data_IF_758272032255
#
_entry.id   IF_758272032255
#
_cell.length_a   1.000
_cell.length_b   1.000
_cell.length_c   1.000
_cell.angle_alpha   90.00
_cell.angle_beta   90.00
_cell.angle_gamma   90.00
#
_symmetry.space_group_name_H-M   'P 1'
#
loop_
_entity.id
_entity.type
_entity.pdbx_description
1 polymer ?
#
# COMPACT_ATOMS: atom_id res chain seq x y z
N UNK A 1 5.86 -17.64 21.23
CA UNK A 1 6.29 -16.58 21.37
C UNK A 1 5.38 -16.45 19.72
N UNK A 2 4.43 -15.45 20.16
CA UNK A 2 3.29 -14.91 18.72
C UNK A 2 4.10 -13.77 18.29
N UNK A 3 4.71 -14.62 17.10
CA UNK A 3 5.46 -13.49 16.07
C UNK A 3 4.81 -12.44 16.16
N UNK A 4 5.35 -11.23 16.67
CA UNK A 4 4.78 -9.93 16.02
C UNK A 4 4.52 -9.76 14.83
N UNK A 5 3.37 -9.32 14.31
CA UNK A 5 3.48 -8.58 12.81
C UNK A 5 4.56 -8.06 12.57
N UNK A 6 4.99 -8.21 11.32
CA UNK A 6 5.75 -7.14 10.69
C UNK A 6 5.10 -6.08 9.75
N UNK A 7 6.04 -5.52 9.19
CA UNK A 7 5.11 -4.14 8.43
C UNK A 7 5.05 -4.96 6.64
N UNK A 8 5.87 -5.68 6.41
CA UNK A 8 5.72 -6.55 5.31
C UNK A 8 4.49 -7.61 5.81
N UNK A 9 4.38 -8.12 6.30
CA UNK A 9 3.08 -8.67 6.58
C UNK A 9 1.72 -8.08 6.57
N UNK A 10 1.49 -6.66 7.07
CA UNK A 10 0.54 -5.73 6.72
C UNK A 10 0.45 -5.64 5.83
N UNK A 11 1.68 -5.55 4.84
CA UNK A 11 1.63 -4.83 3.68
C UNK A 11 0.69 -5.92 2.62
N UNK A 12 1.20 -7.11 2.58
CA UNK A 12 0.62 -8.29 1.97
C UNK A 12 -0.99 -8.45 2.11
N UNK A 13 -0.99 -8.21 3.55
CA UNK A 13 -2.64 -8.25 3.89
C UNK A 13 -3.76 -7.01 3.26
N UNK A 14 -2.93 -6.02 3.01
CA UNK A 14 -4.07 -4.65 2.64
C UNK A 14 -3.49 -4.59 0.88
N UNK A 15 -2.65 -5.54 0.51
CA UNK A 15 -2.90 -5.68 -0.98
C UNK A 15 -3.67 -6.68 -1.79
N UNK A 16 -3.93 -7.63 -0.63
CA UNK A 16 -4.84 -8.27 -1.04
C UNK A 16 -6.49 -7.56 -1.42
N UNK A 17 -6.10 -6.64 -0.65
CA UNK A 17 -7.72 -5.99 -0.98
C UNK A 17 -7.90 -5.03 -1.98
N UNK A 18 -6.88 -5.29 -3.23
CA UNK A 18 -6.89 -4.08 -4.39
C UNK A 18 -7.57 -5.46 -5.36
N UNK A 19 -8.61 -5.10 -6.32
CA UNK A 19 -9.13 -5.81 -7.41
C UNK A 19 -8.73 -5.02 -8.77
N UNK A 20 -8.14 -5.39 -9.66
CA UNK A 20 -8.01 -5.23 -10.96
C UNK A 20 -9.32 -5.52 -11.83
N UNK A 21 -10.22 -4.12 -12.19
CA UNK A 21 -11.34 -4.43 -12.65
C UNK A 21 -10.80 -3.97 -14.60
N UNK A 22 -11.04 -4.91 -15.36
CA UNK A 22 -11.00 -4.57 -16.83
C UNK A 22 -12.05 -4.74 -17.58
N UNK A 23 -12.20 -3.12 -17.43
CA UNK A 23 -13.39 -2.22 -18.87
C UNK A 23 -12.91 -2.07 -20.00
N UNK A 24 -14.26 -1.54 -20.69
CA UNK A 24 -13.73 -0.95 -21.88
C UNK A 24 -12.58 0.31 -21.98
N UNK A 25 -12.83 0.71 -20.73
CA UNK A 25 -11.90 2.13 -20.98
C UNK A 25 -10.22 1.80 -20.87
N UNK A 26 -9.88 0.51 -20.38
CA UNK A 26 -8.80 -0.38 -19.73
C UNK A 26 -8.76 -0.87 -18.24
N UNK A 27 -7.85 -1.28 -17.34
CA UNK A 27 -7.74 -1.48 -16.31
C UNK A 27 -7.79 -0.55 -14.95
N UNK A 28 -8.58 -0.28 -14.41
CA UNK A 28 -8.79 0.44 -13.53
C UNK A 28 -8.30 -0.80 -11.76
N UNK A 29 -7.83 -0.18 -10.62
CA UNK A 29 -7.85 -0.69 -9.38
C UNK A 29 -8.92 -0.10 -8.54
N UNK A 30 -9.30 -1.23 -7.73
CA UNK A 30 -10.55 -0.76 -7.29
C UNK A 30 -10.16 -1.53 -5.89
N UNK A 31 -10.96 -1.14 -4.62
CA UNK A 31 -10.54 -1.49 -3.16
C UNK A 31 -11.85 -2.80 -2.70
N UNK A 32 -11.77 -3.63 -2.65
CA UNK A 32 -12.92 -4.74 -2.15
C UNK A 32 -13.84 -3.93 -0.88
N UNK A 33 -14.92 -3.99 -1.37
CA UNK A 33 -16.03 -3.73 -0.52
C UNK A 33 -15.73 -3.98 1.31
N UNK A 34 -15.18 -5.25 1.73
CA UNK A 34 -14.38 -5.33 2.89
C UNK A 34 -13.20 -5.04 3.28
N UNK A 35 -12.70 -4.42 2.59
CA UNK A 35 -10.95 -3.65 3.26
C UNK A 35 -11.06 -2.73 4.64
N UNK A 36 -10.00 -3.05 5.15
CA UNK A 36 -9.76 -2.48 6.05
C UNK A 36 -9.96 -0.79 6.09
N UNK A 37 -10.42 0.08 7.08
CA UNK A 37 -10.53 1.02 7.09
C UNK A 37 -9.30 2.16 7.00
N UNK A 38 -8.46 1.17 7.71
CA UNK A 38 -7.26 1.96 7.50
C UNK A 38 -6.29 2.05 6.47
N UNK A 39 -6.86 1.13 5.11
CA UNK A 39 -6.41 1.77 3.98
C UNK A 39 -6.98 3.07 3.11
N UNK A 40 -8.18 3.01 3.61
CA UNK A 40 -9.06 4.09 3.20
C UNK A 40 -8.19 5.96 3.93
N UNK A 41 -7.85 5.44 5.58
CA UNK A 41 -7.10 6.23 6.12
C UNK A 41 -6.06 6.75 5.47
N UNK A 42 -5.13 5.30 4.93
CA UNK A 42 -3.42 5.74 4.43
C UNK A 42 -4.13 6.58 3.03
N UNK A 43 -4.96 6.70 2.35
CA UNK A 43 -5.61 7.30 1.16
C UNK A 43 -5.78 8.47 1.57
N UNK A 44 -6.70 9.11 2.59
CA UNK A 44 -6.92 10.08 2.59
C UNK A 44 -5.58 11.16 3.23
N UNK A 45 -5.40 10.33 4.23
CA UNK A 45 -4.12 11.54 5.04
C UNK A 45 -2.78 11.29 4.04
N UNK A 46 -2.16 10.41 3.52
CA UNK A 46 -0.78 10.83 2.44
C UNK A 46 -1.42 11.13 0.87
N UNK A 47 -2.40 10.57 0.65
CA UNK A 47 -2.45 11.18 -0.77
C UNK A 47 -3.83 11.89 -1.18
N UNK A 48 -4.55 12.12 0.14
CA UNK A 48 -5.85 13.35 0.42
C UNK A 48 -7.32 12.81 -0.62
N UNK A 49 -6.96 11.89 -1.08
CA UNK A 49 -8.18 11.32 -2.22
C UNK A 49 -8.08 9.84 -2.12
N UNK A 50 -8.98 9.20 -2.79
CA UNK A 50 -9.28 7.73 -3.32
C UNK A 50 -9.28 7.80 -4.99
N UNK A 51 -7.98 8.83 -6.01
CA UNK A 51 -8.59 8.59 -7.33
C UNK A 51 -7.54 7.41 -7.36
N UNK A 52 -7.65 6.84 -8.74
CA UNK A 52 -7.10 6.26 -9.39
C UNK A 52 -5.69 6.04 -9.66
N UNK A 53 -5.01 6.87 -9.38
CA UNK A 53 -3.67 7.91 -8.84
C UNK A 53 -3.28 7.05 -7.56
N UNK A 54 -3.92 7.58 -7.12
CA UNK A 54 -3.73 6.93 -4.86
C UNK A 54 -3.74 5.63 -4.54
N UNK A 55 -5.03 5.31 -5.46
CA UNK A 55 -4.91 3.52 -5.39
C UNK A 55 -3.85 2.99 -5.82
N UNK A 56 -3.11 2.96 -7.16
CA UNK A 56 -2.24 2.33 -8.05
C UNK A 56 -0.60 2.98 -7.10
N UNK A 57 -0.68 3.58 -6.84
CA UNK A 57 0.30 4.27 -6.11
C UNK A 57 0.87 3.65 -4.67
N UNK A 58 -0.62 3.64 -3.68
CA UNK A 58 -0.37 2.71 -2.36
C UNK A 58 -0.61 1.46 -2.58
N UNK A 59 -1.21 0.97 -3.94
CA UNK A 59 -0.89 -0.25 -4.48
C UNK A 59 0.56 -1.03 -4.53
N UNK A 60 1.43 -0.37 -5.15
CA UNK A 60 2.47 -0.32 -5.42
C UNK A 60 3.40 -0.03 -4.25
N UNK A 61 3.56 0.82 -3.60
CA UNK A 61 3.88 0.88 -2.05
C UNK A 61 4.00 -0.54 -1.56
N UNK A 62 2.85 -1.26 -1.37
CA UNK A 62 2.21 -1.90 -0.86
C UNK A 62 3.34 -3.58 -1.24
N UNK A 63 3.19 -3.48 -2.83
CA UNK A 63 3.64 -4.74 -3.36
C UNK A 63 5.03 -4.65 -2.66
N UNK A 64 6.04 -3.57 -2.87
CA UNK A 64 7.65 -3.56 -2.94
C UNK A 64 7.69 -3.56 -1.72
N UNK A 65 7.20 -3.22 -0.15
CA UNK A 65 7.08 -3.48 0.79
C UNK A 65 7.46 -5.01 1.29
N UNK A 66 5.63 -5.47 0.71
CA UNK A 66 5.87 -7.47 0.93
C UNK A 66 6.56 -7.82 0.55
N UNK A 67 7.19 -7.68 -0.47
CA UNK A 67 8.67 -8.56 -1.19
C UNK A 67 9.66 -7.71 -0.77
N UNK A 68 10.12 -7.06 -0.27
CA UNK A 68 11.52 -6.54 0.24
C UNK A 68 11.90 -7.46 1.26
N UNK A 69 13.28 -7.83 1.29
CA UNK A 69 14.20 -8.14 1.98
C UNK A 69 14.35 -7.15 3.17
N UNK A 70 14.68 -6.31 3.01
CA UNK A 70 14.76 -5.18 3.70
C UNK A 70 14.46 -3.75 3.30
N UNK A 71 13.21 -3.26 4.18
CA UNK A 71 12.55 -1.89 3.44
C UNK A 71 13.04 -0.72 3.51
N UNK A 72 14.50 -0.93 4.39
CA UNK A 72 14.84 0.82 4.15
C UNK A 72 15.89 0.59 2.92
N UNK A 73 15.95 -0.67 2.38
CA UNK A 73 17.09 -0.65 1.20
C UNK A 73 16.98 -0.95 -0.47
N UNK A 74 15.41 -1.34 -0.51
CA UNK A 74 14.32 -2.12 -1.21
C UNK A 74 14.62 -0.17 -2.40
N UNK A 75 14.62 -1.24 -3.77
CA UNK A 75 14.26 -0.61 -4.90
C UNK A 75 13.06 0.54 -5.07
N UNK A 76 12.75 1.54 -5.17
CA UNK A 76 11.29 2.31 -5.22
C UNK A 76 11.23 2.25 -6.97
N UNK A 77 10.11 2.65 -7.80
CA UNK A 77 10.05 3.28 -8.51
C UNK A 77 9.65 4.91 -8.79
N UNK A 78 10.41 5.65 -8.43
CA UNK A 78 9.97 6.80 -8.35
C UNK A 78 9.06 7.43 -9.53
N UNK A 79 9.25 6.80 -10.67
CA UNK A 79 7.61 7.39 -11.38
C UNK A 79 6.25 7.08 -11.40
N UNK A 80 5.98 6.29 -10.63
CA UNK A 80 5.05 5.64 -9.78
C UNK A 80 4.75 6.55 -8.35
N UNK A 81 5.91 6.13 -7.50
CA UNK A 81 5.53 6.66 -6.05
C UNK A 81 6.59 7.30 -5.80
N UNK A 82 6.73 8.91 -5.37
CA UNK A 82 7.82 9.10 -4.77
C UNK A 82 8.59 8.63 -3.82
N UNK A 83 9.28 8.86 -3.36
CA UNK A 83 10.45 8.23 -2.17
C UNK A 83 9.93 8.92 -1.41
N UNK A 84 9.67 10.20 -1.07
CA UNK A 84 8.97 10.55 0.37
C UNK A 84 7.30 9.98 0.58
N UNK A 85 6.83 10.23 0.04
CA UNK A 85 5.26 9.54 0.12
C UNK A 85 5.57 7.53 0.27
N UNK A 86 6.60 6.56 -0.20
CA UNK A 86 7.00 5.68 -0.52
C UNK A 86 7.33 5.44 1.34
N UNK A 87 8.05 6.51 1.98
CA UNK A 87 8.52 6.09 3.17
C UNK A 87 7.55 6.90 4.51
N UNK A 88 6.29 7.39 3.89
CA UNK A 88 5.04 7.53 4.15
C UNK A 88 4.24 6.76 4.64
N UNK A 89 4.42 5.50 3.87
CA UNK A 89 3.36 4.55 3.74
C UNK A 89 4.10 3.54 4.84
N UNK A 90 5.20 3.36 4.58
CA UNK A 90 6.50 2.48 5.47
C UNK A 90 6.55 3.09 6.85
N UNK A 91 6.36 3.80 7.46
CA UNK A 91 6.23 4.60 8.54
C UNK A 91 4.39 4.30 8.98
N UNK A 92 3.67 4.35 8.04
CA UNK A 92 2.31 3.95 8.50
C UNK A 92 2.28 2.58 8.90
N UNK A 93 2.96 1.45 8.42
CA UNK A 93 2.08 -0.25 8.47
C UNK A 93 3.19 0.15 9.45
N UNK A 94 4.82 0.49 9.90
CA UNK A 94 5.44 0.28 11.08
C UNK A 94 4.81 0.21 12.37
N UNK A 95 3.93 1.50 12.34
CA UNK A 95 3.15 1.55 13.09
C UNK A 95 1.72 0.85 13.45
N UNK A 96 1.04 0.35 12.06
CA UNK A 96 0.63 -0.79 12.01
C UNK A 96 0.13 -2.16 13.22
N UNK A 97 1.62 -2.44 12.43
CA UNK A 97 2.51 -3.58 12.99
C UNK A 97 2.69 -3.83 14.77
N UNK A 98 2.50 -2.46 14.76
CA UNK A 98 2.77 -2.49 16.56
C UNK A 98 4.00 -2.31 16.75
N UNK A 99 4.76 -1.91 15.65
CA UNK A 99 6.10 -1.23 16.16
C UNK A 99 6.20 0.81 16.09
#
# INVERSE_FOLDING_TARGET
>A
MTKGRDMQDVAAEYAEHFDFDFGDSGMTLTLAKGAPSEISTILKDLFGNNSQESLVKLYEALNIISEAEDVFSCEVDEKVISLTLFCKVVRYLDKAAGK
#
